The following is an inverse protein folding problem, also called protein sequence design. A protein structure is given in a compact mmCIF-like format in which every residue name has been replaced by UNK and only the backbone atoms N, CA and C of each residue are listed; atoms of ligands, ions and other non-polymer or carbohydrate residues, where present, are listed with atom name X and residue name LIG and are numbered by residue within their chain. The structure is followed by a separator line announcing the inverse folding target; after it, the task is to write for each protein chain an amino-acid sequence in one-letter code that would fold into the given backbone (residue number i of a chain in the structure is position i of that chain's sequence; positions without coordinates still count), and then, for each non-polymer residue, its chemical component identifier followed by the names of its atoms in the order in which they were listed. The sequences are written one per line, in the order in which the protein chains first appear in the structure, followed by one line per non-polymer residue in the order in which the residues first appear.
data_IF_321861035029
#
_entry.id   IF_321861035029
#
_cell.length_a   1.000
_cell.length_b   1.000
_cell.length_c   1.000
_cell.angle_alpha   90.00
_cell.angle_beta   90.00
_cell.angle_gamma   90.00
#
_symmetry.space_group_name_H-M   'P 1'
#
loop_
_entity.id
_entity.type
_entity.pdbx_description
1 polymer ?
#
# COMPACT_ATOMS: atom_id res chain seq x y z
N UNK A 1 13.30 9.66 -30.52
CA UNK A 1 13.22 8.93 -29.77
C UNK A 1 12.27 7.49 -29.95
N UNK A 2 12.88 6.91 -29.07
CA UNK A 2 12.53 5.18 -29.53
C UNK A 2 10.97 5.18 -29.12
N UNK A 3 10.04 4.79 -29.70
CA UNK A 3 8.54 4.79 -29.67
C UNK A 3 8.32 3.97 -28.40
N UNK A 4 8.69 4.65 -26.85
CA UNK A 4 8.11 4.50 -25.31
C UNK A 4 7.21 3.58 -24.50
N UNK A 5 7.28 2.31 -24.94
CA UNK A 5 6.18 1.83 -24.63
C UNK A 5 6.33 0.81 -23.09
N UNK A 6 7.26 0.67 -22.78
CA UNK A 6 7.14 -0.26 -21.48
C UNK A 6 7.96 1.09 -20.19
N UNK A 7 8.04 0.84 -19.24
CA UNK A 7 9.00 1.49 -18.04
C UNK A 7 10.66 0.67 -18.21
N UNK A 8 10.63 -0.66 -18.83
CA UNK A 8 11.66 -1.17 -19.41
C UNK A 8 12.93 -0.09 -20.05
N UNK A 9 12.07 0.61 -21.29
CA UNK A 9 12.25 1.33 -22.64
C UNK A 9 12.47 2.54 -21.52
N UNK A 10 11.95 3.26 -20.84
CA UNK A 10 12.38 4.19 -20.00
C UNK A 10 13.60 3.79 -19.52
N UNK A 11 14.15 2.80 -18.50
CA UNK A 11 15.23 2.81 -17.50
C UNK A 11 16.49 2.25 -18.84
N UNK A 12 16.02 1.97 -20.09
CA UNK A 12 17.09 1.59 -20.67
C UNK A 12 17.36 3.24 -21.39
N UNK A 13 16.64 3.97 -21.72
CA UNK A 13 17.10 5.37 -22.25
C UNK A 13 17.06 6.25 -21.70
N UNK A 14 16.96 6.49 -20.49
CA UNK A 14 17.24 6.98 -19.20
C UNK A 14 18.03 7.11 -17.80
N UNK A 15 18.22 5.60 -17.75
CA UNK A 15 18.70 4.99 -16.89
C UNK A 15 20.09 5.38 -16.61
N UNK A 16 20.75 5.37 -17.43
CA UNK A 16 22.78 6.08 -16.93
C UNK A 16 22.63 7.39 -16.44
N UNK A 17 21.82 8.56 -17.03
CA UNK A 17 21.97 9.79 -16.96
C UNK A 17 21.00 9.81 -15.80
N UNK A 18 19.86 9.25 -15.40
CA UNK A 18 19.39 9.74 -13.79
C UNK A 18 20.28 8.85 -12.80
N UNK A 19 21.43 7.65 -13.09
CA UNK A 19 22.00 7.47 -12.06
C UNK A 19 23.17 8.06 -11.55
N UNK A 20 23.45 9.09 -12.72
CA UNK A 20 24.91 10.02 -12.35
C UNK A 20 23.98 11.20 -11.57
N UNK A 21 22.91 11.53 -11.75
CA UNK A 21 22.34 12.64 -11.07
C UNK A 21 21.35 12.38 -9.66
N UNK A 22 20.88 10.65 -9.44
CA UNK A 22 20.66 10.66 -8.32
C UNK A 22 21.12 9.53 -7.52
N UNK A 23 21.37 9.06 -6.25
CA UNK A 23 21.74 8.03 -5.71
C UNK A 23 20.45 7.06 -5.55
N UNK A 24 20.39 5.63 -5.35
CA UNK A 24 19.48 4.58 -5.29
C UNK A 24 20.12 4.01 -4.30
N UNK A 25 18.78 3.46 -3.77
CA UNK A 25 18.98 2.38 -2.34
C UNK A 25 19.62 0.67 -3.33
N UNK A 26 20.20 0.13 -2.47
CA UNK A 26 20.28 -1.33 -3.42
C UNK A 26 19.09 -2.02 -3.48
N UNK A 27 18.05 -1.99 -3.03
CA UNK A 27 16.82 -2.50 -3.34
C UNK A 27 16.49 -1.82 -4.89
N UNK A 28 16.69 -0.37 -4.69
CA UNK A 28 16.43 0.18 -6.44
C UNK A 28 16.99 -0.40 -7.35
N UNK A 29 18.39 -0.17 -7.09
CA UNK A 29 19.65 -0.56 -8.05
C UNK A 29 18.97 -2.14 -8.83
N UNK A 30 18.72 -3.00 -7.61
CA UNK A 30 18.58 -4.13 -7.84
C UNK A 30 17.25 -4.15 -8.64
N UNK A 31 15.90 -3.51 -8.33
CA UNK A 31 14.95 -3.92 -9.29
C UNK A 31 14.76 -3.20 -10.89
N UNK A 32 16.01 -1.98 -10.98
CA UNK A 32 15.90 -1.47 -11.70
C UNK A 32 16.94 -2.33 -13.29
N UNK A 33 18.01 -3.15 -13.00
CA UNK A 33 18.39 -3.57 -13.60
C UNK A 33 18.46 -5.06 -13.46
N UNK A 34 17.42 -5.55 -12.55
CA UNK A 34 16.60 -6.79 -13.40
C UNK A 34 15.42 -6.23 -14.12
N UNK A 35 14.81 -5.21 -14.18
CA UNK A 35 13.72 -4.50 -14.94
C UNK A 35 13.92 -4.39 -16.63
N UNK A 36 15.48 -4.00 -16.30
CA UNK A 36 16.21 -3.46 -18.01
C UNK A 36 16.45 -4.25 -18.15
N UNK A 37 16.89 -5.40 -17.96
CA UNK A 37 17.86 -7.04 -18.57
C UNK A 37 16.57 -7.82 -18.57
N UNK A 38 14.88 -7.79 -18.22
CA UNK A 38 14.08 -8.54 -18.47
C UNK A 38 13.17 -9.17 -19.51
N UNK A 39 13.44 -10.01 -20.03
CA UNK A 39 12.92 -10.89 -21.40
C UNK A 39 14.00 -10.05 -22.29
N UNK A 40 15.36 -9.82 -22.37
CA UNK A 40 16.57 -9.89 -23.53
C UNK A 40 17.56 -10.96 -23.40
N UNK A 41 18.27 -11.01 -24.06
CA UNK A 41 19.57 -12.15 -24.55
C UNK A 41 20.24 -12.41 -23.24
N UNK A 42 20.31 -11.16 -22.42
CA UNK A 42 20.96 -11.33 -21.25
C UNK A 42 19.90 -11.90 -20.20
N UNK A 43 19.16 -12.39 -20.15
CA UNK A 43 18.15 -13.37 -18.83
C UNK A 43 17.75 -14.73 -19.51
N UNK A 44 18.72 -14.93 -20.64
CA UNK A 44 18.55 -16.26 -21.61
C UNK A 44 17.75 -16.79 -22.09
N UNK A 45 17.35 -17.45 -23.13
CA UNK A 45 16.23 -17.92 -23.71
C UNK A 45 15.83 -19.52 -23.55
N UNK A 46 14.64 -19.72 -23.98
CA UNK A 46 13.89 -21.13 -24.40
C UNK A 46 13.81 -20.90 -25.99
N UNK A 47 13.89 -22.06 -26.86
CA UNK A 47 13.72 -22.37 -28.17
C UNK A 47 12.51 -23.12 -28.11
N UNK A 48 11.77 -22.75 -28.72
CA UNK A 48 10.16 -23.65 -28.61
C UNK A 48 10.13 -24.19 -30.22
N UNK A 49 10.43 -25.52 -30.74
CA UNK A 49 10.12 -25.80 -32.43
C UNK A 49 9.13 -26.34 -32.40
N UNK A 50 8.64 -26.63 -33.16
CA UNK A 50 7.32 -27.22 -34.22
C UNK A 50 7.43 -28.43 -34.65
N UNK A 51 7.59 -29.65 -34.30
CA UNK A 51 7.73 -31.13 -34.44
C UNK A 51 7.41 -31.33 -36.01
N UNK A 52 6.41 -30.57 -36.68
CA UNK A 52 5.82 -31.11 -37.49
C UNK A 52 5.98 -30.12 -38.49
N UNK A 53 6.56 -28.92 -38.48
CA UNK A 53 6.47 -28.07 -39.60
C UNK A 53 8.18 -27.58 -39.19
N UNK A 54 9.23 -27.48 -38.47
CA UNK A 54 10.57 -26.87 -38.22
C UNK A 54 10.15 -25.63 -37.71
N UNK A 55 8.82 -25.09 -37.61
CA UNK A 55 8.98 -23.44 -36.98
C UNK A 55 9.76 -23.28 -35.56
N UNK A 56 11.06 -22.66 -35.92
CA UNK A 56 11.15 -22.22 -34.50
C UNK A 56 10.85 -20.43 -33.61
N UNK A 57 10.49 -20.79 -32.66
CA UNK A 57 10.48 -19.25 -31.74
C UNK A 57 10.97 -18.99 -30.68
N UNK A 58 11.64 -17.73 -30.49
CA UNK A 58 12.70 -17.81 -29.40
C UNK A 58 12.46 -16.96 -28.49
N UNK A 59 11.95 -17.47 -27.23
CA UNK A 59 11.37 -16.44 -26.16
C UNK A 59 12.55 -16.09 -25.24
N UNK A 60 12.94 -15.03 -24.85
CA UNK A 60 13.68 -14.67 -23.36
C UNK A 60 12.93 -15.12 -22.05
N UNK A 61 13.69 -14.78 -21.11
CA UNK A 61 13.36 -15.12 -19.90
C UNK A 61 13.14 -14.08 -19.05
N UNK A 62 12.12 -14.10 -17.69
CA UNK A 62 11.51 -13.14 -17.32
C UNK A 62 12.83 -13.09 -15.72
N UNK A 63 12.94 -11.64 -15.49
CA UNK A 63 13.26 -11.64 -14.79
C UNK A 63 13.21 -11.89 -13.29
N UNK A 64 12.04 -11.89 -13.10
CA UNK A 64 10.75 -12.80 -11.71
C UNK A 64 10.24 -11.83 -11.38
N UNK A 65 11.26 -10.47 -11.36
CA UNK A 65 11.19 -9.62 -10.12
C UNK A 65 9.60 -9.21 -9.86
N UNK A 66 9.61 -8.79 -8.62
CA UNK A 66 7.88 -8.54 -8.03
C UNK A 66 7.86 -6.93 -8.96
N UNK A 67 8.65 -6.08 -8.61
CA UNK A 67 8.60 -4.93 -9.27
C UNK A 67 8.45 -4.62 -11.14
N UNK A 68 8.88 -5.55 -11.51
CA UNK A 68 8.54 -5.92 -13.03
C UNK A 68 7.44 -6.15 -13.43
N UNK A 69 6.76 -5.00 -14.43
CA UNK A 69 5.28 -4.88 -15.15
C UNK A 69 5.13 -6.24 -16.03
N UNK A 70 6.60 -6.42 -16.84
CA UNK A 70 5.93 -7.83 -17.26
C UNK A 70 6.08 -8.84 -17.01
N UNK A 71 6.82 -8.80 -15.90
CA UNK A 71 6.82 -10.53 -15.22
C UNK A 71 5.85 -10.56 -14.48
N UNK A 72 4.92 -9.78 -13.61
CA UNK A 72 3.76 -9.41 -12.71
C UNK A 72 2.39 -9.52 -13.08
N UNK A 73 2.21 -9.36 -14.58
CA UNK A 73 0.76 -9.50 -14.52
C UNK A 73 0.26 -10.78 -14.51
N UNK A 74 0.48 -11.83 -14.97
CA UNK A 74 0.15 -12.88 -14.48
C UNK A 74 -0.61 -13.38 -12.71
N UNK A 75 0.90 -12.75 -12.11
CA UNK A 75 0.41 -12.54 -10.79
C UNK A 75 -0.70 -11.71 -10.21
N UNK A 76 -0.65 -10.12 -10.69
CA UNK A 76 -2.02 -9.73 -10.91
C UNK A 76 -2.76 -9.97 -11.02
N UNK A 77 -3.17 -10.96 -12.40
CA UNK A 77 -4.22 -11.28 -12.68
C UNK A 77 -5.32 -12.11 -11.66
N UNK A 78 -4.10 -13.30 -11.47
CA UNK A 78 -4.32 -14.48 -10.32
C UNK A 78 -5.14 -13.75 -9.19
N UNK A 79 -4.17 -12.66 -8.76
CA UNK A 79 -4.44 -12.13 -6.89
C UNK A 79 -6.07 -11.41 -7.04
N UNK A 80 -6.15 -10.32 -8.51
CA UNK A 80 -7.42 -10.32 -8.84
C UNK A 80 -8.89 -10.82 -8.55
N UNK A 81 -8.20 -12.02 -9.45
CA UNK A 81 -9.43 -12.89 -9.27
C UNK A 81 -9.52 -14.28 -8.20
N UNK A 82 -8.47 -13.90 -6.79
CA UNK A 82 -8.50 -14.43 -5.74
C UNK A 82 -9.62 -13.13 -5.20
N UNK A 83 -9.08 -12.22 -4.78
CA UNK A 83 -10.16 -10.78 -4.51
C UNK A 83 -11.35 -10.94 -4.91
N UNK A 84 -11.80 -11.08 -6.32
CA UNK A 84 -13.30 -11.69 -6.70
C UNK A 84 -13.76 -12.81 -5.80
N UNK A 85 -13.25 -13.58 -5.99
CA UNK A 85 -14.12 -14.53 -5.18
C UNK A 85 -13.75 -14.41 -3.62
N UNK A 86 -13.80 -13.67 -3.31
CA UNK A 86 -14.18 -13.47 -1.74
C UNK A 86 -14.99 -12.28 -1.79
N UNK A 87 -15.57 -11.52 -2.84
CA UNK A 87 -16.50 -10.51 -2.83
C UNK A 87 -18.32 -11.26 -2.58
N UNK A 88 -18.47 -10.86 -1.00
CA UNK A 88 -20.07 -11.32 -0.85
C UNK A 88 -20.69 -10.37 -1.36
N UNK A 89 -22.18 -10.71 -1.41
CA UNK A 89 -23.71 -10.18 -2.56
C UNK A 89 -23.73 -8.79 -1.73
N UNK A 90 -22.89 -8.05 -1.23
CA UNK A 90 -23.57 -6.84 -0.69
C UNK A 90 -22.76 -5.39 -1.49
N UNK A 91 -23.00 -4.18 -0.68
CA UNK A 91 -22.09 -2.88 -1.13
C UNK A 91 -21.33 -3.03 -0.81
N UNK A 92 -20.35 -2.01 -1.38
CA UNK A 92 -18.98 -1.94 -0.38
C UNK A 92 -18.43 -0.52 -0.61
N UNK A 93 -17.94 0.70 0.63
CA UNK A 93 -17.52 1.14 0.66
C UNK A 93 -15.91 1.44 0.57
N UNK A 94 -15.75 2.36 -0.12
CA UNK A 94 -14.10 2.85 -0.50
C UNK A 94 -14.23 3.98 0.78
N UNK A 95 -12.65 3.38 2.08
CA UNK A 95 -11.92 4.57 2.54
C UNK A 95 -10.37 4.73 2.70
N UNK A 96 -10.50 5.49 2.57
CA UNK A 96 -9.02 6.11 2.43
C UNK A 96 -8.63 6.97 3.41
N UNK A 97 -8.23 6.43 4.44
CA UNK A 97 -6.70 6.84 5.39
C UNK A 97 -5.54 7.00 4.92
N UNK A 98 -5.15 8.64 5.44
CA UNK A 98 -3.33 8.74 4.65
C UNK A 98 -2.88 9.50 6.23
N UNK A 99 -1.74 8.95 6.05
CA UNK A 99 -0.77 9.61 6.97
C UNK A 99 -0.17 10.87 6.90
N UNK A 100 -0.10 12.05 8.12
CA UNK A 100 0.76 13.27 7.56
C UNK A 100 1.90 13.28 7.29
N UNK A 101 2.22 14.51 6.47
CA UNK A 101 3.70 14.31 5.74
C UNK A 101 4.77 14.74 6.67
N UNK A 102 4.63 14.86 8.18
CA UNK A 102 5.05 15.11 9.08
C UNK A 102 5.79 14.28 9.24
N UNK A 103 5.52 12.86 8.80
CA UNK A 103 5.66 11.40 9.25
C UNK A 103 7.00 10.92 8.50
N UNK A 104 6.96 11.69 6.82
CA UNK A 104 7.27 11.42 5.57
C UNK A 104 9.02 10.47 6.20
N UNK A 105 9.65 11.78 6.51
CA UNK A 105 11.04 11.26 6.64
C UNK A 105 10.97 9.78 7.81
N UNK A 106 9.79 9.42 9.01
CA UNK A 106 10.31 8.57 10.09
C UNK A 106 9.61 7.38 9.24
N UNK A 107 8.98 7.55 8.06
CA UNK A 107 8.26 6.19 7.49
C UNK A 107 9.14 5.62 6.79
N UNK A 108 10.09 6.92 5.67
CA UNK A 108 11.10 6.50 4.58
C UNK A 108 11.97 5.45 5.63
N UNK A 109 12.37 5.71 7.22
CA UNK A 109 13.59 4.65 7.87
C UNK A 109 13.21 4.18 8.43
N UNK A 110 11.52 3.57 8.51
CA UNK A 110 10.84 2.32 9.61
C UNK A 110 9.90 1.99 8.47
N UNK A 111 10.07 1.72 7.63
CA UNK A 111 9.09 1.21 6.54
C UNK A 111 7.63 0.09 7.50
N UNK A 112 8.80 -1.00 7.73
CA UNK A 112 8.28 -2.15 8.06
C UNK A 112 7.00 -1.40 8.95
N UNK A 113 7.71 -0.93 10.52
CA UNK A 113 6.54 -0.78 11.67
C UNK A 113 5.83 -0.02 10.97
N UNK A 114 6.33 1.09 10.68
CA UNK A 114 5.11 2.31 10.69
C UNK A 114 3.97 1.70 9.28
N UNK A 115 4.43 0.70 8.15
CA UNK A 115 3.47 0.28 7.66
C UNK A 115 2.35 -1.09 8.25
N UNK A 116 3.02 -1.59 8.91
CA UNK A 116 2.60 -2.65 10.11
C UNK A 116 1.50 -1.90 11.29
N UNK A 117 1.65 -0.27 11.78
CA UNK A 117 0.95 0.30 12.69
C UNK A 117 -0.08 0.64 11.56
N UNK A 118 0.17 0.95 10.30
CA UNK A 118 -1.11 1.76 10.10
C UNK A 118 -1.81 0.72 9.71
N UNK A 119 -1.94 -0.69 9.15
CA UNK A 119 -2.46 -1.86 9.11
C UNK A 119 -3.36 -1.90 9.98
N UNK A 120 -2.67 -2.13 11.11
CA UNK A 120 -3.41 -2.36 12.58
C UNK A 120 -4.38 -1.31 12.94
N UNK A 121 -3.61 -0.35 12.97
CA UNK A 121 -4.70 0.77 13.49
C UNK A 121 -6.07 1.06 12.67
N UNK A 122 -5.10 0.94 11.17
CA UNK A 122 -6.96 1.10 10.59
C UNK A 122 -7.53 -0.25 10.61
N UNK A 123 -7.54 -1.18 10.73
CA UNK A 123 -8.09 -3.06 10.99
C UNK A 123 -9.02 -2.03 12.12
N UNK A 124 -8.45 -2.33 13.15
CA UNK A 124 -9.00 -2.13 14.55
C UNK A 124 -9.86 -1.22 14.59
N UNK A 125 -9.76 0.02 13.65
CA UNK A 125 -10.28 1.20 13.75
C UNK A 125 -11.72 0.67 13.18
N UNK A 126 -11.76 0.19 12.15
CA UNK A 126 -13.08 -0.39 11.24
C UNK A 126 -14.11 -1.33 12.18
N UNK A 127 -12.77 -2.24 12.48
CA UNK A 127 -13.64 -3.24 13.54
C UNK A 127 -14.81 -2.53 14.17
N UNK A 128 -13.94 -1.94 15.53
CA UNK A 128 -14.54 -1.60 16.50
C UNK A 128 -15.55 -0.56 16.54
N UNK A 129 -15.36 -0.14 15.14
CA UNK A 129 -16.29 1.01 14.77
C UNK A 129 -17.76 0.24 14.58
N UNK A 130 -17.19 -0.69 13.58
CA UNK A 130 -18.46 -1.35 12.94
C UNK A 130 -19.40 -2.67 13.98
N UNK A 131 -18.43 -2.82 15.08
CA UNK A 131 -19.22 -3.55 16.33
C UNK A 131 -19.75 -2.83 17.18
N UNK A 132 -19.66 -2.17 17.06
CA UNK A 132 -20.68 -0.73 17.88
C UNK A 132 -22.02 -0.75 17.37
N UNK A 133 -23.08 -0.92 18.27
CA UNK A 133 -24.57 -0.98 18.10
C UNK A 133 -24.91 0.48 17.34
N UNK A 134 -24.27 1.14 17.80
CA UNK A 134 -24.53 2.76 17.23
C UNK A 134 -24.39 2.87 15.93
N UNK A 135 -23.81 2.18 15.42
CA UNK A 135 -23.39 2.29 14.36
C UNK A 135 -23.78 1.16 13.14
N UNK A 136 -23.60 -0.24 13.72
CA UNK A 136 -23.86 -1.53 12.55
C UNK A 136 -23.31 -2.35 13.81
N UNK A 137 -23.27 -2.86 15.11
CA UNK A 137 -23.10 -3.82 15.45
C UNK A 137 -22.72 -4.94 15.04
N UNK A 138 -21.98 -5.05 14.05
CA UNK A 138 -21.41 -6.68 13.34
C UNK A 138 -20.06 -5.78 12.34
N UNK A 139 -19.31 -7.20 12.29
CA UNK A 139 -18.45 -7.50 11.73
C UNK A 139 -18.36 -7.68 10.39
N UNK A 140 -17.64 -6.33 9.43
CA UNK A 140 -17.47 -6.17 8.36
C UNK A 140 -16.61 -7.59 7.47
N UNK A 141 -16.46 -7.26 6.15
CA UNK A 141 -15.67 -7.59 5.41
C UNK A 141 -14.60 -6.60 5.01
N UNK A 142 -13.26 -6.77 5.06
CA UNK A 142 -12.29 -5.84 4.72
C UNK A 142 -11.49 -6.33 4.54
N UNK A 143 -11.14 -5.73 3.01
CA UNK A 143 -9.90 -5.62 2.39
C UNK A 143 -9.30 -4.30 2.27
N UNK A 144 -7.69 -4.28 2.33
CA UNK A 144 -7.05 -2.63 2.94
C UNK A 144 -5.69 -3.62 1.98
N UNK A 145 -5.58 -2.33 1.19
CA UNK A 145 -4.47 -2.18 0.24
C UNK A 145 -3.35 -0.88 0.28
N UNK A 146 -2.09 -1.04 1.01
CA UNK A 146 -1.15 0.24 0.98
C UNK A 146 -1.04 0.89 -0.25
N UNK A 147 -0.87 2.16 -0.14
CA UNK A 147 -0.29 3.29 -1.52
C UNK A 147 0.55 3.99 -1.11
N UNK A 148 1.60 3.74 -1.32
CA UNK A 148 2.82 4.96 -0.61
C UNK A 148 3.43 6.02 -2.02
N UNK A 149 2.44 6.45 -2.93
CA UNK A 149 2.75 7.90 -3.93
C UNK A 149 1.29 8.04 -4.28
N UNK A 150 1.33 9.55 -4.08
CA UNK A 150 0.38 10.37 -4.63
C UNK A 150 0.29 10.36 -6.31
N UNK A 151 -0.91 10.62 -6.86
CA UNK A 151 -1.19 11.18 -8.12
C UNK A 151 0.55 11.61 -9.12
N UNK A 152 0.56 12.88 -8.12
CA UNK A 152 1.71 13.21 -8.82
C UNK A 152 3.30 12.52 -8.54
N UNK A 153 3.13 11.53 -8.05
CA UNK A 153 4.33 10.61 -7.65
C UNK A 153 5.21 11.30 -6.37
N UNK A 154 4.39 12.35 -5.46
CA UNK A 154 4.96 12.37 -4.26
C UNK A 154 4.74 11.41 -3.22
N UNK A 155 5.84 11.12 -2.72
CA UNK A 155 5.60 10.22 -1.48
C UNK A 155 4.64 10.64 -0.56
N UNK A 156 2.72 9.51 -0.40
CA UNK A 156 2.10 10.02 0.27
C UNK A 156 1.44 8.61 0.61
N UNK A 157 2.18 8.19 2.02
CA UNK A 157 1.73 6.91 2.35
C UNK A 157 -0.54 7.05 2.41
N UNK A 158 -1.21 6.12 2.20
CA UNK A 158 -2.12 5.79 2.29
C UNK A 158 -2.91 4.80 2.11
N UNK A 159 -3.54 4.27 3.04
CA UNK A 159 -4.12 2.69 2.70
C UNK A 159 -5.82 3.17 2.19
N UNK A 160 -5.92 2.16 1.07
CA UNK A 160 -7.23 2.24 0.53
C UNK A 160 -8.06 0.68 1.34
N UNK A 161 -9.19 0.79 1.68
CA UNK A 161 -9.81 -0.19 2.33
C UNK A 161 -11.11 0.11 1.64
N UNK A 162 -12.32 -1.74 1.16
CA UNK A 162 -12.44 -1.87 1.14
C UNK A 162 -13.34 -2.59 2.32
N UNK A 163 -15.09 -1.83 2.36
CA UNK A 163 -16.16 -2.38 3.31
C UNK A 163 -17.11 -2.94 3.12
N UNK A 164 -17.65 -4.22 3.10
CA UNK A 164 -18.69 -4.53 3.25
C UNK A 164 -19.98 -3.90 3.55
N UNK A 165 -20.87 -3.28 3.14
CA UNK A 165 -22.09 -2.38 3.64
C UNK A 165 -23.16 -3.51 4.47
N UNK A 166 -22.42 -4.39 5.22
CA UNK A 166 -22.77 -4.96 5.78
C UNK A 166 -22.17 -5.99 6.85
N UNK A 167 -22.45 -7.22 7.92
CA UNK A 167 -21.66 -8.10 8.81
C UNK A 167 -22.27 -9.03 9.27
N UNK A 168 -21.10 -10.04 9.83
CA UNK A 168 -21.76 -11.18 10.52
C UNK A 168 -22.00 -10.43 12.40
N UNK A 169 -23.25 -10.54 12.79
CA UNK A 169 -23.27 -10.60 14.10
C UNK A 169 -22.23 -11.76 14.95
N UNK A 170 -22.27 -11.24 16.47
CA UNK A 170 -22.15 -12.67 17.28
C UNK A 170 -22.55 -13.70 17.54
N UNK A 171 -23.82 -14.03 16.71
CA UNK A 171 -24.69 -14.79 16.78
C UNK A 171 -24.55 -15.54 15.30
N UNK A 172 -23.73 -15.22 14.33
CA UNK A 172 -23.28 -15.66 12.94
C UNK A 172 -24.28 -15.11 12.09
N UNK A 173 -25.20 -14.22 12.09
CA UNK A 173 -26.35 -13.72 11.09
C UNK A 173 -25.74 -12.68 10.34
N UNK A 174 -26.35 -12.58 9.38
CA UNK A 174 -25.82 -11.58 8.62
C UNK A 174 -27.00 -10.27 8.81
N UNK A 175 -26.19 -8.82 8.98
CA UNK A 175 -26.88 -7.99 9.19
C UNK A 175 -26.51 -6.48 8.01
N UNK A 176 -27.19 -6.09 7.59
CA UNK A 176 -27.30 -5.09 6.59
C UNK A 176 -26.73 -3.77 7.00
N UNK A 177 -26.14 -2.85 6.62
CA UNK A 177 -26.01 -1.90 6.93
C UNK A 177 -26.74 -0.66 6.63
N UNK A 178 -26.75 0.86 6.71
CA UNK A 178 -27.23 1.92 5.98
C UNK A 178 -26.77 1.91 4.45
N UNK A 179 -26.94 2.22 3.69
CA UNK A 179 -26.43 2.53 2.12
C UNK A 179 -26.29 3.79 1.87
N UNK A 180 -25.73 4.38 3.08
CA UNK A 180 -24.82 5.75 3.28
C UNK A 180 -23.69 4.81 4.47
N UNK A 181 -23.08 5.59 4.22
CA UNK A 181 -21.70 5.46 4.66
C UNK A 181 -22.04 5.51 6.31
N UNK A 182 -22.00 4.41 7.18
CA UNK A 182 -22.76 4.75 8.78
C UNK A 182 -21.82 4.96 9.48
N UNK A 183 -20.55 5.31 9.08
CA UNK A 183 -19.39 5.97 10.29
C UNK A 183 -19.31 7.73 10.15
N UNK A 184 -19.21 8.04 10.71
CA UNK A 184 -18.69 9.47 10.43
C UNK A 184 -17.23 9.58 10.39
N UNK A 185 -17.02 9.91 8.94
CA UNK A 185 -15.90 10.21 8.91
C UNK A 185 -14.86 11.07 9.63
N UNK A 186 -15.45 12.01 10.56
CA UNK A 186 -14.51 12.77 11.53
C UNK A 186 -14.43 11.62 13.00
N UNK A 187 -15.25 10.76 12.96
CA UNK A 187 -14.85 9.67 14.06
C UNK A 187 -14.42 8.90 13.56
N UNK A 188 -14.09 8.11 11.95
CA UNK A 188 -13.06 7.21 11.62
C UNK A 188 -11.56 7.61 11.87
N UNK A 189 -11.92 8.85 11.17
CA UNK A 189 -10.30 9.67 11.09
C UNK A 189 -9.88 9.57 12.93
N UNK A 190 -10.20 10.30 13.98
CA UNK A 190 -9.90 10.57 15.14
C UNK A 190 -9.79 8.96 15.92
N UNK A 191 -10.10 8.48 15.33
CA UNK A 191 -9.99 6.64 15.91
C UNK A 191 -8.79 6.03 15.77
N UNK A 192 -8.46 6.40 14.22
CA UNK A 192 -7.63 6.36 13.64
C UNK A 192 -6.42 6.93 14.09
N UNK A 193 -6.18 7.73 14.25
CA UNK A 193 -5.16 8.66 14.75
C UNK A 193 -4.86 8.14 15.78
N UNK A 194 -5.83 8.24 16.95
CA UNK A 194 -5.60 8.00 18.15
C UNK A 194 -4.82 6.47 18.25
N UNK A 195 -5.38 5.57 17.54
CA UNK A 195 -4.61 3.85 17.56
C UNK A 195 -3.32 4.04 16.79
N UNK A 196 -3.15 4.79 15.79
CA UNK A 196 -1.85 5.22 15.26
C UNK A 196 -1.00 5.36 16.14
N UNK A 197 -1.12 6.73 16.89
CA UNK A 197 0.04 7.58 17.72
C UNK A 197 0.26 6.77 18.91
N UNK A 198 -0.88 6.20 19.36
CA UNK A 198 -0.81 4.70 20.57
C UNK A 198 0.52 3.77 20.27
N UNK A 199 0.20 3.22 18.90
CA UNK A 199 1.23 1.91 18.74
C UNK A 199 2.62 2.87 18.00
N UNK A 200 2.52 4.25 17.94
CA UNK A 200 3.63 4.83 17.27
C UNK A 200 4.45 5.35 18.50
N UNK A 201 4.19 5.27 19.71
CA UNK A 201 4.83 5.77 20.57
C UNK A 201 5.44 4.54 21.83
N UNK A 202 4.36 3.34 21.33
CA UNK A 202 4.95 2.19 21.68
C UNK A 202 6.49 1.58 21.18
N UNK A 203 6.22 1.53 19.81
CA UNK A 203 7.20 1.61 19.36
C UNK A 203 8.81 2.55 19.42
N UNK A 204 8.39 3.71 19.70
CA UNK A 204 9.20 4.57 20.01
C UNK A 204 10.01 4.39 21.23
N UNK A 205 9.17 4.19 22.16
CA UNK A 205 9.66 3.17 23.87
C UNK A 205 10.28 2.25 24.04
N UNK A 206 9.90 1.30 22.56
CA UNK A 206 10.96 0.04 22.82
C UNK A 206 11.75 0.18 22.06
N UNK A 207 12.81 1.19 21.48
CA UNK A 207 13.32 1.52 20.03
C UNK A 207 13.26 0.49 19.29
N UNK A 208 12.50 0.45 18.37
CA UNK A 208 11.54 -0.10 17.73
C UNK A 208 11.78 1.34 16.21
N UNK A 209 11.86 2.16 16.25
CA UNK A 209 12.52 3.14 15.88
C UNK A 209 13.72 3.52 15.37
N UNK A 210 14.09 3.87 14.15
CA UNK A 210 15.48 4.13 14.04
C UNK A 210 15.42 5.68 13.05
N UNK A 211 16.23 6.82 13.35
CA UNK A 211 16.39 7.83 13.02
C UNK A 211 17.31 8.33 12.73
N UNK A 212 18.15 9.36 11.13
CA UNK A 212 18.96 9.40 10.59
C UNK A 212 18.65 10.78 10.02
N UNK A 213 19.57 11.32 9.55
CA UNK A 213 19.76 12.67 9.14
C UNK A 213 18.77 13.91 9.90
N UNK A 214 18.05 14.16 8.72
CA UNK A 214 16.70 15.57 9.73
C UNK A 214 16.26 14.81 10.70
N UNK A 215 15.54 13.18 10.31
CA UNK A 215 15.14 12.28 11.77
C UNK A 215 15.69 12.39 12.92
N UNK A 216 16.97 12.64 13.17
CA UNK A 216 17.85 12.47 14.19
C UNK A 216 17.68 13.24 15.23
N UNK A 217 17.00 14.30 15.07
CA UNK A 217 16.64 15.32 16.33
C UNK A 217 15.53 14.33 16.86
N UNK A 218 14.83 13.84 16.49
CA UNK A 218 14.11 12.81 17.19
C UNK A 218 14.24 11.68 18.22
N UNK A 219 15.43 11.37 18.27
CA UNK A 219 15.84 10.47 19.57
C UNK A 219 16.28 11.28 20.99
N UNK A 220 16.05 12.52 20.63
CA UNK A 220 15.71 13.22 22.08
C UNK A 220 14.24 13.13 22.13
N UNK A 221 13.50 12.47 23.17
CA UNK A 221 12.39 12.46 23.79
C UNK A 221 11.56 13.41 23.72
N UNK A 222 12.22 14.77 24.20
CA UNK A 222 11.14 15.95 23.93
C UNK A 222 11.18 16.42 22.51
N UNK A 223 12.24 16.38 21.70
CA UNK A 223 11.65 16.65 20.34
C UNK A 223 10.41 15.46 19.86
N UNK A 224 10.57 14.84 19.99
CA UNK A 224 9.07 13.22 19.62
C UNK A 224 8.43 13.83 20.39
N UNK A 225 8.18 14.83 21.35
CA UNK A 225 6.79 14.83 21.87
C UNK A 225 6.37 16.17 21.19
N UNK A 226 7.41 16.72 21.20
CA UNK A 226 6.58 18.33 20.70
C UNK A 226 6.23 17.72 19.25
N UNK A 227 6.61 16.64 18.27
CA UNK A 227 6.16 15.87 17.20
C UNK A 227 4.85 15.23 17.57
N UNK A 228 5.03 14.62 18.41
CA UNK A 228 3.57 14.14 18.77
C UNK A 228 2.22 15.04 19.17
N UNK A 229 2.78 16.09 19.81
CA UNK A 229 1.90 17.20 19.96
C UNK A 229 1.44 17.61 18.66
N UNK A 230 2.06 18.24 17.76
CA UNK A 230 1.50 18.58 16.71
C UNK A 230 1.02 17.58 15.56
N UNK A 231 1.30 16.25 15.58
CA UNK A 231 0.42 15.62 15.18
C UNK A 231 -0.99 15.17 15.63
N UNK A 232 -1.18 15.55 16.90
CA UNK A 232 -2.58 15.34 17.31
C UNK A 232 -3.59 16.73 17.31
N UNK A 233 -2.74 17.73 16.92
CA UNK A 233 -3.61 19.27 16.86
C UNK A 233 -3.52 19.44 15.33
N UNK A 234 -3.09 18.57 13.86
CA UNK A 234 -3.11 18.62 13.08
C UNK A 234 -4.38 17.80 12.48
N UNK A 235 -5.25 18.05 11.61
CA UNK A 235 -6.27 17.12 10.91
C UNK A 235 -5.77 16.22 10.22
N UNK A 236 -6.35 14.85 10.14
CA UNK A 236 -5.40 13.48 8.85
C UNK A 236 -6.28 13.55 8.69
N UNK A 237 -6.11 13.38 6.82
CA UNK A 237 -6.75 13.44 5.82
C UNK A 237 -7.59 12.24 5.61
N UNK A 238 -8.60 12.20 5.60
CA UNK A 238 -9.92 10.62 5.54
C UNK A 238 -10.42 11.03 4.72
N UNK A 239 -10.69 10.14 3.76
CA UNK A 239 -11.89 9.96 2.54
C UNK A 239 -12.83 9.21 2.62
N UNK A 240 -14.13 9.01 2.08
CA UNK A 240 -14.90 8.06 1.84
C UNK A 240 -15.72 8.31 0.91
N UNK A 241 -15.72 7.38 -0.03
CA UNK A 241 -16.83 7.38 -1.40
C UNK A 241 -17.63 6.83 -1.11
N UNK A 242 -18.82 6.67 -1.64
CA UNK A 242 -19.95 5.92 -1.55
C UNK A 242 -20.26 4.70 -2.73
N UNK A 243 -21.14 3.90 -1.81
CA UNK A 243 -20.74 2.56 -2.46
C UNK A 243 -21.14 2.26 -3.86
N UNK A 244 -19.84 1.73 -4.65
CA UNK A 244 -19.65 0.65 -5.93
C UNK A 244 -20.59 -0.71 -6.01
N UNK A 245 -21.00 -0.89 -6.93
CA UNK A 245 -21.62 -2.16 -6.87
C UNK A 245 -20.80 -2.87 -7.78
#
# INVERSE_FOLDING_TARGET
MNDIKTIQDIFVEFGEKFRQQYNMSKEQVKAFNHIKRCRTEESGYHKIVCENCGHEKITYNSCRDRHCPLCQNFKKEQWINDRKSEVLGSKYFHVVLTLPKELDNIILQNKREMYSIMFKAAGETVKKLCEDKKFMGAMPAITVVLHTWGQNLEFHPHIHMIISAGGLTADNKWRKSSEKFFIPVKVLSKVFRRKFMSYLKENYKNDELSFYGQAEEYKNINKFKILVNKLYSINWYSYVKRSFN
#
